data_IF_941191523120
#
_entry.id   IF_941191523120
#
_cell.length_a   1.000
_cell.length_b   1.000
_cell.length_c   1.000
_cell.angle_alpha   90.00
_cell.angle_beta   90.00
_cell.angle_gamma   90.00
#
_symmetry.space_group_name_H-M   'P 1'
#
loop_
_entity.id
_entity.type
_entity.pdbx_description
1 polymer ?
#
# COMPACT_ATOMS: atom_id res chain seq x y z
N UNK A 1 -12.53 -6.61 -4.07
CA UNK A 1 -12.52 -5.66 -2.45
C UNK A 1 -13.33 -6.63 -1.40
N UNK A 2 -14.72 -6.29 -1.83
CA UNK A 2 -16.03 -7.03 -0.97
C UNK A 2 -15.55 -8.92 -0.43
N UNK A 3 -15.23 -9.19 -1.40
CA UNK A 3 -15.19 -10.79 -1.41
C UNK A 3 -13.89 -11.05 -0.59
N UNK A 4 -13.09 -10.64 -0.80
CA UNK A 4 -11.96 -10.41 0.15
C UNK A 4 -12.04 -10.22 1.29
N UNK A 5 -12.50 -9.09 1.67
CA UNK A 5 -13.15 -8.79 3.29
C UNK A 5 -13.94 -9.93 3.64
N UNK A 6 -14.36 -10.51 2.80
CA UNK A 6 -15.50 -11.68 3.44
C UNK A 6 -14.52 -13.25 4.05
N UNK A 7 -13.76 -13.20 4.01
CA UNK A 7 -12.82 -14.52 4.14
C UNK A 7 -11.44 -13.90 4.75
N UNK A 8 -11.21 -12.81 5.12
CA UNK A 8 -9.65 -12.67 5.63
C UNK A 8 -9.96 -11.74 6.62
N UNK A 9 -9.39 -11.83 8.16
CA UNK A 9 -9.15 -11.00 9.06
C UNK A 9 -7.84 -10.22 8.51
N UNK A 10 -7.05 -10.44 7.83
CA UNK A 10 -5.78 -9.67 7.49
C UNK A 10 -5.87 -8.38 6.99
N UNK A 11 -4.99 -7.18 7.75
CA UNK A 11 -4.76 -6.46 6.59
C UNK A 11 -4.81 -6.24 4.95
N UNK A 12 -5.86 -5.86 4.40
CA UNK A 12 -5.72 -5.54 3.01
C UNK A 12 -5.09 -4.74 2.32
N UNK A 13 -4.11 -4.82 1.58
CA UNK A 13 -3.02 -4.06 0.53
C UNK A 13 -4.22 -3.53 -0.52
N UNK A 14 -4.68 -2.44 -1.20
CA UNK A 14 -5.29 -2.39 -2.21
C UNK A 14 -4.61 -1.66 -3.52
N UNK A 15 -4.74 -2.10 -5.01
CA UNK A 15 -4.48 -1.46 -6.15
C UNK A 15 -5.25 -1.28 -7.20
N UNK A 16 -6.07 -0.72 -8.21
CA UNK A 16 -5.73 -0.63 -9.35
C UNK A 16 -5.14 -0.90 -10.03
N UNK A 17 -5.19 -1.04 -11.41
CA UNK A 17 -4.43 -1.93 -12.43
C UNK A 17 -5.63 -1.03 -13.97
N UNK A 18 -5.33 0.26 -13.96
CA UNK A 18 -5.86 0.96 -15.07
C UNK A 18 -5.32 1.37 -16.22
N UNK A 19 -5.29 0.77 -17.30
CA UNK A 19 -4.86 1.76 -18.39
C UNK A 19 -5.56 2.87 -19.07
N UNK A 20 -4.50 3.57 -19.27
CA UNK A 20 -5.08 5.15 -19.60
C UNK A 20 -4.28 5.56 -21.57
N UNK A 21 -4.60 6.13 -21.72
CA UNK A 21 -3.74 7.16 -23.09
C UNK A 21 -2.80 7.86 -22.83
N UNK A 22 -3.01 8.54 -21.69
CA UNK A 22 -2.41 9.61 -21.45
C UNK A 22 -1.21 9.50 -20.44
N UNK A 23 -1.26 8.42 -19.70
CA UNK A 23 0.34 8.21 -19.03
C UNK A 23 0.79 6.56 -19.38
N UNK A 24 1.67 5.87 -19.60
CA UNK A 24 2.61 4.66 -19.36
C UNK A 24 2.36 4.07 -17.52
N UNK A 25 1.91 4.51 -16.50
CA UNK A 25 1.76 4.39 -15.23
C UNK A 25 0.39 3.85 -15.00
N UNK A 26 0.38 2.36 -14.44
CA UNK A 26 -0.73 1.53 -14.61
C UNK A 26 -1.06 0.79 -12.95
N UNK A 27 -0.65 1.23 -11.76
CA UNK A 27 -0.36 0.68 -10.77
C UNK A 27 -1.22 2.37 -9.99
N UNK A 28 -2.48 2.14 -9.77
CA UNK A 28 -3.38 3.40 -9.37
C UNK A 28 -2.94 4.65 -9.57
N UNK A 29 -2.94 5.23 -10.81
CA UNK A 29 -2.41 6.58 -11.31
C UNK A 29 -2.88 8.23 -10.48
N UNK A 30 -3.83 7.73 -9.86
CA UNK A 30 -4.93 8.44 -10.03
C UNK A 30 -4.96 8.51 -8.07
N UNK A 31 -5.13 9.97 -7.43
CA UNK A 31 -5.60 10.54 -6.48
C UNK A 31 -7.35 9.41 -6.36
N UNK A 32 -8.28 9.84 -7.49
CA UNK A 32 -9.30 9.66 -7.35
C UNK A 32 -9.57 8.18 -6.75
N UNK A 33 -8.81 7.03 -7.62
CA UNK A 33 -8.82 5.98 -7.26
C UNK A 33 -8.12 5.43 -6.01
N UNK A 34 -7.12 6.30 -5.63
CA UNK A 34 -6.22 5.96 -4.48
C UNK A 34 -7.23 5.63 -3.23
N UNK A 35 -8.04 7.10 -3.13
CA UNK A 35 -9.24 7.31 -2.41
C UNK A 35 -10.48 5.94 -2.57
N UNK A 36 -10.82 6.10 -3.61
CA UNK A 36 -11.86 4.99 -3.43
C UNK A 36 -11.45 3.30 -2.84
N UNK A 37 -9.86 3.27 -3.14
CA UNK A 37 -9.52 2.20 -2.47
C UNK A 37 -9.43 2.29 -0.97
N UNK A 38 -8.86 3.25 -0.23
CA UNK A 38 -9.15 3.40 0.86
C UNK A 38 -10.25 3.41 1.49
N UNK A 39 -11.32 4.16 0.52
CA UNK A 39 -12.75 4.42 1.22
C UNK A 39 -13.57 2.66 1.20
N UNK A 40 -12.67 1.65 0.73
CA UNK A 40 -13.58 0.18 0.31
C UNK A 40 -12.69 -0.55 1.91
N UNK A 41 -12.15 0.22 2.52
CA UNK A 41 -11.54 -0.22 4.09
C UNK A 41 -10.08 -0.83 3.60
N UNK A 42 -9.14 -0.31 2.78
CA UNK A 42 -7.99 -0.70 2.73
C UNK A 42 -7.03 -0.24 3.74
N UNK A 43 -6.55 -1.47 4.41
CA UNK A 43 -5.39 -0.93 5.22
C UNK A 43 -4.18 0.19 4.37
N UNK A 44 -3.88 0.15 3.35
CA UNK A 44 -2.80 0.28 2.78
C UNK A 44 -3.38 0.28 1.11
N UNK A 45 -2.76 1.20 0.55
CA UNK A 45 -3.54 1.62 -0.63
C UNK A 45 -1.42 1.51 -1.57
N UNK A 46 -1.50 0.63 -2.63
CA UNK A 46 -0.27 0.84 -3.39
C UNK A 46 -0.41 1.50 -4.54
N UNK A 47 0.58 2.38 -4.79
CA UNK A 47 0.40 3.13 -6.07
C UNK A 47 1.64 2.93 -6.92
N UNK A 48 2.20 3.29 -7.98
CA UNK A 48 3.29 3.49 -8.47
C UNK A 48 3.63 4.34 -8.47
N UNK A 49 5.37 4.50 -8.27
CA UNK A 49 6.19 5.42 -7.60
C UNK A 49 7.73 5.39 -8.53
N UNK A 50 7.71 4.58 -9.47
CA UNK A 50 8.26 4.98 -10.50
C UNK A 50 8.37 6.48 -11.14
N UNK A 51 10.12 6.96 -11.82
CA UNK A 51 10.18 8.30 -12.03
C UNK A 51 9.79 8.40 -14.01
N UNK A 52 8.41 7.61 -14.09
CA UNK A 52 7.38 7.47 -15.12
C UNK A 52 7.12 9.06 -15.61
N UNK A 53 6.79 9.78 -16.98
CA UNK A 53 6.16 10.52 -17.08
C UNK A 53 4.38 10.17 -15.63
N UNK A 54 3.61 11.14 -15.70
CA UNK A 54 2.54 10.57 -15.09
C UNK A 54 1.47 12.19 -14.83
N UNK A 55 0.12 12.12 -14.93
CA UNK A 55 -0.54 12.71 -14.53
C UNK A 55 -0.38 13.69 -13.12
N UNK A 56 -0.38 12.56 -12.09
CA UNK A 56 -0.45 13.44 -10.73
C UNK A 56 0.89 13.14 -9.85
N UNK A 57 1.72 13.87 -9.23
CA UNK A 57 2.52 13.52 -8.45
C UNK A 57 2.58 12.68 -7.73
N UNK A 58 3.55 11.96 -6.85
CA UNK A 58 3.62 11.15 -5.85
C UNK A 58 3.36 12.06 -4.51
N UNK A 59 3.46 13.03 -3.97
CA UNK A 59 3.06 13.63 -2.79
C UNK A 59 1.56 13.78 -3.00
N UNK A 60 1.11 14.20 -4.05
CA UNK A 60 -0.46 13.90 -4.42
C UNK A 60 -1.11 12.87 -4.26
N UNK A 61 -0.51 11.51 -4.73
CA UNK A 61 -0.79 10.05 -4.17
C UNK A 61 -0.90 9.98 -2.62
N UNK A 62 0.45 10.05 -2.02
CA UNK A 62 0.77 10.11 -0.83
C UNK A 62 -0.50 10.48 0.00
N UNK A 63 -0.54 12.29 -0.23
CA UNK A 63 -1.97 13.08 0.22
C UNK A 63 -3.45 12.29 0.74
N UNK A 64 -3.51 12.29 -0.95
CA UNK A 64 -5.11 11.36 -0.47
C UNK A 64 -4.76 10.41 -0.37
N UNK A 65 -4.09 9.15 -0.01
CA UNK A 65 -4.18 8.18 0.57
C UNK A 65 -4.24 8.49 2.43
N UNK A 66 -3.64 9.21 2.96
CA UNK A 66 -3.34 9.64 4.02
C UNK A 66 -4.82 10.33 4.38
N UNK A 67 -5.34 11.23 3.88
CA UNK A 67 -6.26 12.28 4.27
C UNK A 67 -7.47 10.85 3.88
N UNK A 68 -7.63 10.18 3.06
CA UNK A 68 -8.89 8.60 3.26
C UNK A 68 -8.68 7.77 4.59
N UNK A 69 -7.34 7.85 5.42
CA UNK A 69 -7.10 7.11 6.11
C UNK A 69 -6.18 6.00 5.86
N UNK A 70 -5.71 5.43 4.81
CA UNK A 70 -4.97 4.55 4.77
C UNK A 70 -3.33 4.45 4.54
N UNK A 71 -2.29 3.83 4.68
CA UNK A 71 -0.82 3.99 4.53
C UNK A 71 -0.81 3.73 3.25
N UNK A 72 0.36 4.61 2.71
CA UNK A 72 0.90 4.67 1.26
C UNK A 72 1.72 3.46 1.01
N UNK A 73 1.87 2.71 0.17
CA UNK A 73 3.02 1.57 -0.51
C UNK A 73 3.05 2.38 -1.73
N UNK A 74 4.30 2.42 -2.03
CA UNK A 74 5.29 3.01 -3.08
C UNK A 74 5.88 2.06 -3.51
N UNK A 75 5.45 1.42 -5.33
CA UNK A 75 5.68 0.67 -5.82
C UNK A 75 6.95 1.26 -6.63
N UNK A 76 8.49 1.12 -6.60
CA UNK A 76 9.49 2.01 -7.48
C UNK A 76 10.46 0.47 -8.09
N UNK A 77 10.79 0.79 -9.47
CA UNK A 77 11.06 0.32 -9.88
C UNK A 77 13.04 0.17 -9.99
N UNK A 78 13.31 1.11 -8.92
CA UNK A 78 15.02 0.85 -8.62
C UNK A 78 15.16 1.47 -7.63
N UNK A 79 15.84 0.87 -6.79
CA UNK A 79 16.21 1.44 -5.32
C UNK A 79 17.17 2.48 -5.37
N UNK A 80 16.86 3.62 -6.20
CA UNK A 80 17.25 4.65 -5.77
C UNK A 80 16.47 5.85 -6.18
N UNK A 81 16.15 6.30 -5.19
CA UNK A 81 14.82 7.38 -5.33
C UNK A 81 13.97 8.03 -4.04
N UNK A 82 14.64 8.56 -3.47
CA UNK A 82 13.91 10.33 -2.97
C UNK A 82 12.65 9.47 -1.49
N UNK A 83 12.95 8.37 -0.99
CA UNK A 83 11.75 7.95 0.26
C UNK A 83 12.83 8.11 1.04
N UNK A 84 12.07 9.21 2.31
CA UNK A 84 12.64 9.75 3.57
C UNK A 84 11.04 8.63 4.57
N UNK A 85 12.34 7.29 4.43
CA UNK A 85 10.52 6.34 4.59
C UNK A 85 11.01 4.91 4.27
N UNK A 86 12.17 4.72 4.84
CA UNK A 86 12.41 3.29 3.90
C UNK A 86 12.63 2.12 5.53
N UNK A 87 11.19 1.45 5.74
CA UNK A 87 11.38 0.34 6.34
C UNK A 87 12.16 -0.60 5.86
N UNK A 88 13.34 -0.99 5.84
CA UNK A 88 13.95 -1.88 4.84
C UNK A 88 13.72 -3.66 5.46
N UNK A 89 13.04 -3.98 4.22
CA UNK A 89 12.35 -5.30 4.24
C UNK A 89 12.06 -6.19 2.85
N UNK A 90 13.66 -6.56 2.32
CA UNK A 90 13.63 -7.86 1.40
C UNK A 90 14.03 -7.85 0.11
N UNK A 91 14.76 -8.97 -0.15
CA UNK A 91 15.90 -9.23 -1.28
C UNK A 91 15.28 -9.88 -2.20
N UNK A 92 15.48 -9.66 -3.54
CA UNK A 92 15.36 -10.27 -4.69
C UNK A 92 13.73 -10.87 -5.72
N UNK A 93 14.23 -10.71 -6.68
CA UNK A 93 13.05 -11.11 -7.98
C UNK A 93 12.62 -10.07 -8.40
N UNK A 94 12.54 -9.73 -9.13
CA UNK A 94 11.70 -8.87 -10.72
C UNK A 94 10.65 -7.66 -10.26
N UNK A 95 10.70 -7.68 -8.91
CA UNK A 95 9.76 -6.35 -8.45
C UNK A 95 10.40 -5.33 -7.72
N UNK A 96 10.22 -4.38 -8.46
CA UNK A 96 11.01 -3.25 -7.84
C UNK A 96 10.99 -2.73 -6.38
N UNK A 97 11.37 -2.25 -5.69
CA UNK A 97 11.55 -1.61 -4.37
C UNK A 97 10.23 -1.51 -3.42
N UNK A 98 10.25 -2.19 -2.32
CA UNK A 98 8.82 -1.61 -1.59
C UNK A 98 9.20 -0.25 -0.68
N UNK A 99 8.17 0.98 -1.10
CA UNK A 99 8.42 2.33 -0.13
C UNK A 99 7.27 2.26 0.99
N UNK A 100 7.44 2.15 2.22
CA UNK A 100 6.37 2.75 2.95
C UNK A 100 6.27 4.02 3.57
N UNK A 101 4.75 4.93 3.35
CA UNK A 101 4.59 5.89 3.79
C UNK A 101 4.00 6.29 5.01
N UNK A 102 4.55 5.90 6.57
CA UNK A 102 3.62 5.95 7.39
C UNK A 102 2.59 7.34 7.48
N UNK A 103 1.29 7.47 7.92
CA UNK A 103 0.22 8.69 8.31
C UNK A 103 1.39 9.31 9.00
N UNK A 104 1.61 10.58 9.07
CA UNK A 104 1.78 11.45 9.70
C UNK A 104 0.73 11.45 11.33
N UNK A 105 1.28 11.97 12.07
CA UNK A 105 0.17 11.86 13.34
C UNK A 105 -0.62 12.83 12.75
N UNK A 106 -1.88 13.58 12.53
CA UNK A 106 -2.53 14.23 12.73
C UNK A 106 -2.72 15.61 13.62
N UNK A 107 -2.22 16.77 13.56
CA UNK A 107 -1.40 17.66 14.64
C UNK A 107 -2.94 17.81 15.28
N UNK A 108 -2.58 17.16 16.45
CA UNK A 108 -3.99 17.22 17.84
C UNK A 108 -4.70 16.29 17.50
N UNK A 109 -5.02 15.21 18.46
CA UNK A 109 -6.05 14.49 18.73
C UNK A 109 -5.72 13.24 19.37
N UNK A 110 -6.78 13.24 20.41
CA UNK A 110 -6.32 11.97 21.42
C UNK A 110 -6.95 10.04 20.83
N UNK A 111 -5.19 9.87 21.29
CA UNK A 111 -5.14 8.02 21.65
C UNK A 111 -5.84 7.28 20.68
N UNK A 112 -4.83 6.33 19.99
CA UNK A 112 -5.00 5.31 20.05
C UNK A 112 -4.64 3.89 20.96
N UNK A 113 -5.59 3.03 21.63
CA UNK A 113 -5.07 2.19 22.40
C UNK A 113 -4.65 0.80 22.16
N UNK A 114 -3.31 0.41 21.99
CA UNK A 114 -2.67 -0.24 21.96
C UNK A 114 -2.42 -1.60 23.07
N UNK A 115 -3.80 -2.50 22.32
CA UNK A 115 -4.37 -3.81 23.12
C UNK A 115 -3.09 -4.38 23.14
N UNK A 116 -2.20 -4.77 23.85
CA UNK A 116 -1.00 -5.74 23.58
C UNK A 116 -1.46 -7.41 24.03
N UNK A 117 -2.19 -8.00 22.81
CA UNK A 117 -2.61 -9.00 23.43
C UNK A 117 -1.34 -10.28 22.60
N UNK A 118 -0.96 -10.83 23.34
CA UNK A 118 -0.04 -12.08 23.67
C UNK A 118 0.11 -12.85 22.15
N UNK A 119 0.02 -12.55 21.08
CA UNK A 119 0.10 -13.70 20.22
C UNK A 119 1.10 -14.75 19.77
N UNK A 120 0.27 -16.10 20.30
CA UNK A 120 1.39 -17.38 20.64
C UNK A 120 1.14 -17.78 19.11
N UNK A 121 2.67 -18.08 18.94
CA UNK A 121 3.35 -18.24 17.47
C UNK A 121 2.20 -20.15 17.40
N UNK A 122 1.52 -19.66 16.79
CA UNK A 122 1.08 -20.87 15.59
C UNK A 122 2.14 -21.47 14.19
N UNK A 123 3.35 -22.39 14.37
CA UNK A 123 3.73 -22.88 13.17
C UNK A 123 2.74 -23.36 12.08
N UNK A 124 3.30 -22.49 10.78
CA UNK A 124 2.88 -22.84 9.60
C UNK A 124 2.79 -24.57 9.38
N UNK A 125 1.40 -24.69 9.17
CA UNK A 125 1.14 -26.64 8.54
C UNK A 125 2.17 -26.69 7.53
N UNK A 126 2.46 -27.59 6.70
CA UNK A 126 2.87 -27.85 4.94
C UNK A 126 1.70 -28.10 4.47
N UNK A 127 2.23 -27.17 3.46
CA UNK A 127 1.07 -26.90 2.33
C UNK A 127 0.93 -28.50 1.34
N UNK A 128 -0.06 -29.11 0.88
CA UNK A 128 -0.41 -30.28 0.56
C UNK A 128 0.22 -29.75 -1.48
N UNK A 129 0.66 -31.05 -1.63
CA UNK A 129 1.36 -31.06 -3.15
C UNK A 129 0.04 -31.87 -3.74
N UNK A 130 -0.54 -30.98 -4.82
CA UNK A 130 -1.71 -31.99 -5.54
C UNK A 130 -1.24 -33.35 -6.16
N UNK A 131 -2.80 -33.86 -6.11
CA UNK A 131 -2.79 -35.19 -6.74
C UNK A 131 -2.71 -35.37 -8.20
#
# INVERSE_FOLDING_TARGET
MRAVQSVSALPLIGLTKTWRDDTDVYITPTPAEAEQLAGLGCAMVAFDATRRPRPHSVPELIGAIQAAGALALADVATPGGSGRGLARGGRSGEHGPVGLYPRQPAAGGSRFRADAGTARRRHPLPWPKGA
#
